data_IF_859547190671
#
_entry.id   IF_859547190671
#
_cell.length_a   1.000
_cell.length_b   1.000
_cell.length_c   1.000
_cell.angle_alpha   90.00
_cell.angle_beta   90.00
_cell.angle_gamma   90.00
#
_symmetry.space_group_name_H-M   'P 1'
#
loop_
_entity.id
_entity.type
_entity.pdbx_description
1 polymer ?
#
# COMPACT_ATOMS: atom_id res chain seq x y z
N UNK A 1 -8.61 19.88 -14.01
CA UNK A 1 -7.89 20.08 -12.35
C UNK A 1 -6.42 20.40 -12.31
N UNK A 2 -6.09 20.83 -13.56
CA UNK A 2 -4.58 21.89 -13.40
C UNK A 2 -5.06 23.24 -12.66
N UNK A 3 -5.82 23.74 -12.31
CA UNK A 3 -6.02 24.80 -11.94
C UNK A 3 -6.08 25.19 -10.43
N UNK A 4 -6.43 23.80 -10.20
CA UNK A 4 -5.73 23.58 -8.38
C UNK A 4 -4.42 23.61 -8.13
N UNK A 5 -3.73 22.76 -8.61
CA UNK A 5 -2.33 22.77 -8.90
C UNK A 5 -1.48 24.10 -9.16
N UNK A 6 -2.28 25.04 -9.94
CA UNK A 6 -1.06 25.97 -9.52
C UNK A 6 -1.53 27.06 -8.98
N UNK A 7 -2.49 27.13 -8.21
CA UNK A 7 -3.04 27.68 -6.87
C UNK A 7 -2.42 27.21 -5.74
N UNK A 8 -1.66 25.97 -5.39
CA UNK A 8 -1.10 24.60 -5.15
C UNK A 8 -2.47 24.63 -3.83
N UNK A 9 -3.83 24.66 -3.86
CA UNK A 9 -4.92 24.41 -3.26
C UNK A 9 -4.60 23.00 -2.58
N UNK A 10 -4.90 23.28 -1.59
CA UNK A 10 -4.48 22.09 -0.24
C UNK A 10 -5.54 20.65 -0.63
N UNK A 11 -4.96 19.32 -0.91
CA UNK A 11 -5.33 18.25 -1.37
C UNK A 11 -6.70 17.80 -0.52
N UNK A 12 -6.70 18.45 0.43
CA UNK A 12 -8.48 17.75 1.50
C UNK A 12 -9.32 18.88 1.07
N UNK A 13 -9.40 19.96 0.45
CA UNK A 13 -10.63 20.71 0.36
C UNK A 13 -10.79 20.64 -1.20
N UNK A 14 -10.06 19.56 -1.90
CA UNK A 14 -10.37 19.40 -3.35
C UNK A 14 -11.06 18.00 -3.72
N UNK A 15 -10.93 17.24 -2.79
CA UNK A 15 -11.27 16.01 -2.30
C UNK A 15 -12.52 15.91 -1.69
N UNK A 16 -12.85 16.92 -0.50
CA UNK A 16 -14.08 17.66 -0.11
C UNK A 16 -15.02 18.02 -1.43
N UNK A 17 -14.63 17.95 -2.24
CA UNK A 17 -15.87 18.53 -3.74
C UNK A 17 -16.73 17.12 -4.02
N UNK A 18 -16.18 15.50 -3.45
CA UNK A 18 -17.01 14.63 -3.93
C UNK A 18 -17.29 13.93 -2.71
N UNK A 19 -18.20 13.28 -3.19
CA UNK A 19 -19.03 12.45 -1.95
C UNK A 19 -18.16 11.33 -1.59
N UNK A 20 -18.54 11.22 0.18
CA UNK A 20 -18.07 9.90 0.60
C UNK A 20 -16.46 9.44 0.37
N UNK A 21 -15.72 10.60 0.27
CA UNK A 21 -13.98 10.81 -0.53
C UNK A 21 -13.56 10.59 1.11
N UNK A 22 -14.25 11.82 1.92
CA UNK A 22 -13.71 12.21 3.60
C UNK A 22 -14.46 11.35 4.50
N UNK A 23 -13.73 11.57 5.82
CA UNK A 23 -15.12 11.63 6.92
C UNK A 23 -15.80 12.81 6.84
N UNK A 24 -17.50 11.85 7.45
CA UNK A 24 -18.21 12.95 7.24
C UNK A 24 -18.06 14.24 8.41
N UNK A 25 -17.66 13.68 9.31
CA UNK A 25 -17.04 14.88 10.60
C UNK A 25 -16.06 15.68 10.05
N UNK A 26 -15.46 15.51 9.28
CA UNK A 26 -14.53 16.34 8.54
C UNK A 26 -14.56 17.15 7.61
N UNK A 27 -15.34 16.39 6.63
CA UNK A 27 -16.41 16.77 5.42
C UNK A 27 -17.35 18.24 5.69
N UNK A 28 -18.14 18.18 6.58
CA UNK A 28 -18.95 18.73 7.43
C UNK A 28 -18.04 20.47 7.94
N UNK A 29 -17.46 20.27 8.26
CA UNK A 29 -16.19 21.40 8.31
C UNK A 29 -15.00 22.45 7.42
N UNK A 30 -15.65 21.96 6.10
CA UNK A 30 -15.16 22.64 5.13
C UNK A 30 -16.30 23.61 4.56
N UNK A 31 -15.69 24.87 4.85
CA UNK A 31 -16.92 25.95 3.81
C UNK A 31 -16.15 26.06 2.27
N UNK A 32 -17.11 25.87 1.21
CA UNK A 32 -17.38 26.24 0.10
C UNK A 32 -17.95 27.74 -0.21
N UNK A 33 -17.12 28.22 -1.16
CA UNK A 33 -17.85 30.06 -1.34
C UNK A 33 -19.48 29.48 -2.09
N UNK A 34 -19.82 28.85 -2.32
CA UNK A 34 -20.96 28.17 -3.56
C UNK A 34 -21.99 27.00 -2.90
N UNK A 35 -22.65 26.49 -3.28
CA UNK A 35 -23.20 24.85 -2.94
C UNK A 35 -22.40 23.80 -4.17
N UNK A 36 -21.77 23.21 -2.97
CA UNK A 36 -21.27 22.22 -4.41
C UNK A 36 -22.40 21.21 -5.52
N UNK A 37 -21.94 21.56 -6.14
CA UNK A 37 -22.79 20.60 -7.36
C UNK A 37 -22.30 19.53 -7.14
N UNK A 38 -24.25 19.30 -7.29
CA UNK A 38 -24.32 17.42 -6.87
C UNK A 38 -23.29 16.90 -7.99
N UNK A 39 -22.86 16.22 -8.42
CA UNK A 39 -22.11 15.36 -9.30
C UNK A 39 -23.28 14.23 -9.95
N UNK A 40 -23.81 14.13 -11.07
CA UNK A 40 -24.46 13.36 -11.73
C UNK A 40 -23.80 11.99 -11.68
N UNK A 41 -24.32 10.67 -11.44
CA UNK A 41 -23.69 9.44 -11.37
C UNK A 41 -22.89 9.15 -12.90
N UNK A 42 -23.06 9.51 -13.93
CA UNK A 42 -22.88 9.60 -15.38
C UNK A 42 -21.25 10.49 -15.41
N UNK A 43 -20.80 11.28 -14.26
CA UNK A 43 -19.99 12.46 -14.47
C UNK A 43 -19.11 12.21 -13.33
N UNK A 44 -19.56 11.40 -12.55
CA UNK A 44 -18.41 10.88 -10.76
C UNK A 44 -17.45 10.13 -11.66
N UNK A 45 -17.71 9.36 -12.30
CA UNK A 45 -16.51 8.54 -13.04
C UNK A 45 -15.34 9.52 -13.57
N UNK A 46 -15.56 10.53 -14.75
CA UNK A 46 -14.84 11.16 -14.72
C UNK A 46 -14.61 12.24 -14.18
N UNK A 47 -15.41 12.54 -13.28
CA UNK A 47 -14.92 13.47 -11.85
C UNK A 47 -13.43 12.81 -11.04
N UNK A 48 -13.88 11.53 -11.16
CA UNK A 48 -12.93 10.32 -10.12
C UNK A 48 -11.29 10.26 -10.80
N UNK A 49 -11.27 10.08 -12.02
CA UNK A 49 -10.15 10.17 -13.04
C UNK A 49 -9.52 11.49 -12.76
N UNK A 50 -9.81 12.32 -13.14
CA UNK A 50 -9.46 13.50 -12.92
C UNK A 50 -9.21 14.12 -11.60
N UNK A 51 -9.80 13.52 -10.12
CA UNK A 51 -8.62 13.68 -8.67
C UNK A 51 -8.07 13.13 -8.80
N UNK A 52 -8.05 11.87 -9.52
CA UNK A 52 -6.78 10.96 -8.98
C UNK A 52 -5.58 11.46 -9.76
N UNK A 53 -5.57 11.96 -11.09
CA UNK A 53 -4.86 12.31 -12.08
C UNK A 53 -4.29 13.76 -11.52
N UNK A 54 -4.72 14.61 -10.61
CA UNK A 54 -4.30 15.70 -9.83
C UNK A 54 -3.44 14.96 -8.56
N UNK A 55 -4.00 14.28 -7.79
CA UNK A 55 -3.86 13.33 -6.49
C UNK A 55 -2.11 12.99 -6.90
N UNK A 56 -2.12 12.31 -7.79
CA UNK A 56 -0.81 11.61 -8.52
C UNK A 56 0.56 12.51 -8.58
N UNK A 57 -0.31 13.42 -9.41
CA UNK A 57 0.88 14.72 -9.21
C UNK A 57 1.26 15.52 -7.90
N UNK A 58 0.21 15.78 -6.99
CA UNK A 58 0.49 16.25 -5.69
C UNK A 58 1.27 15.09 -5.17
N UNK A 59 0.90 14.16 -5.19
CA UNK A 59 1.84 12.57 -4.34
C UNK A 59 3.21 12.81 -4.78
N UNK A 60 4.00 12.82 -6.15
CA UNK A 60 4.56 12.94 -6.82
C UNK A 60 5.51 14.32 -6.07
N UNK A 61 4.40 15.15 -6.34
CA UNK A 61 5.82 16.38 -6.32
C UNK A 61 6.07 16.36 -4.11
N UNK A 62 5.17 15.99 -3.15
CA UNK A 62 5.41 15.90 -1.75
C UNK A 62 6.48 15.19 -1.64
N UNK A 63 6.22 13.69 -2.56
CA UNK A 63 7.76 13.18 -2.18
C UNK A 63 9.02 13.43 -2.53
N UNK A 64 8.72 13.96 -3.41
CA UNK A 64 10.47 14.71 -4.66
C UNK A 64 10.32 16.34 -3.51
N UNK A 65 9.77 16.70 -2.69
CA UNK A 65 10.31 17.99 -2.70
C UNK A 65 10.76 18.31 -1.27
N UNK A 66 12.22 18.31 -0.78
CA UNK A 66 12.71 18.36 0.27
C UNK A 66 12.61 19.38 1.40
N UNK A 67 11.98 20.45 0.89
CA UNK A 67 11.76 21.97 1.17
C UNK A 67 10.81 21.71 2.30
N UNK A 68 10.99 22.24 3.94
CA UNK A 68 9.66 21.63 4.76
C UNK A 68 8.57 22.74 4.93
N UNK A 69 8.35 23.95 4.26
CA UNK A 69 7.59 24.57 4.10
C UNK A 69 6.39 23.82 3.03
N UNK A 70 5.45 23.64 3.55
CA UNK A 70 4.41 23.52 2.75
C UNK A 70 3.01 24.90 2.26
N UNK A 71 3.72 24.99 1.48
CA UNK A 71 2.65 26.76 0.71
C UNK A 71 1.29 26.18 0.26
N UNK A 72 0.67 25.12 0.87
CA UNK A 72 -0.73 25.02 0.44
C UNK A 72 -2.00 26.24 0.78
N UNK A 73 -2.41 26.53 -0.51
CA UNK A 73 -3.56 27.53 -0.17
C UNK A 73 -5.10 26.77 0.30
N UNK A 74 -6.04 27.67 1.10
CA UNK A 74 -6.98 26.84 1.48
C UNK A 74 -8.00 27.41 0.07
N UNK A 75 -9.15 26.59 -0.04
CA UNK A 75 -10.10 27.33 -1.03
C UNK A 75 -10.93 28.59 -0.10
N UNK A 76 -11.01 28.75 0.89
CA UNK A 76 -11.09 29.65 1.70
C UNK A 76 -11.35 30.21 2.62
N UNK A 77 -10.88 31.24 3.17
CA UNK A 77 -10.12 32.02 4.51
C UNK A 77 -10.71 31.44 5.58
N UNK A 78 -11.51 30.87 5.71
CA UNK A 78 -11.96 30.27 7.07
C UNK A 78 -11.73 28.96 6.99
N UNK A 79 -11.02 28.03 5.89
CA UNK A 79 -10.73 26.46 6.12
C UNK A 79 -9.36 26.57 6.29
N UNK A 80 -8.86 25.99 7.40
CA UNK A 80 -7.31 25.24 7.47
C UNK A 80 -6.97 24.28 7.01
N UNK A 81 -5.43 24.73 6.34
CA UNK A 81 -5.15 24.09 5.31
C UNK A 81 -4.05 22.75 6.80
N UNK A 82 -3.86 22.05 6.03
CA UNK A 82 -3.27 20.39 6.33
C UNK A 82 -1.90 20.95 6.50
N UNK A 83 -1.08 21.13 7.33
CA UNK A 83 0.78 21.53 7.16
C UNK A 83 1.50 20.10 7.44
N UNK A 84 0.77 18.97 7.66
CA UNK A 84 1.95 18.14 7.93
C UNK A 84 1.85 17.36 6.42
N UNK A 85 3.19 17.11 5.81
CA UNK A 85 3.03 16.39 4.71
C UNK A 85 2.92 14.88 4.90
N UNK A 86 3.05 14.32 6.25
CA UNK A 86 2.61 12.70 6.34
C UNK A 86 1.10 12.53 6.36
N UNK A 87 0.35 13.96 6.93
CA UNK A 87 -1.07 13.26 7.19
C UNK A 87 -1.86 13.80 5.54
N UNK A 88 -0.56 14.83 4.60
CA UNK A 88 -1.47 14.99 3.77
C UNK A 88 -1.47 13.54 2.45
N UNK A 89 0.14 13.00 2.56
CA UNK A 89 0.46 11.82 1.92
C UNK A 89 -1.05 10.74 2.17
N UNK A 90 -1.07 10.56 3.78
CA UNK A 90 -2.21 9.56 3.98
C UNK A 90 -3.29 9.75 3.39
N UNK A 91 -4.02 10.78 3.45
CA UNK A 91 -5.52 11.82 2.75
C UNK A 91 -5.51 11.39 1.27
N UNK A 92 -4.37 11.88 0.44
CA UNK A 92 -4.04 11.55 -0.75
C UNK A 92 -4.12 10.25 -0.97
N UNK A 93 -3.19 8.81 -0.35
CA UNK A 93 -3.19 7.62 -0.51
C UNK A 93 -4.31 6.63 0.26
N UNK A 94 -5.23 7.09 0.93
CA UNK A 94 -6.40 6.99 1.26
C UNK A 94 -7.66 6.97 -0.10
N UNK A 95 -7.46 8.41 -0.31
CA UNK A 95 -8.54 8.71 -1.49
C UNK A 95 -8.12 8.14 -2.61
N UNK A 96 -6.82 8.06 -2.89
CA UNK A 96 -6.57 7.34 -4.02
C UNK A 96 -7.01 5.76 -4.34
N UNK A 97 -7.13 5.48 -3.10
CA UNK A 97 -7.48 3.66 -2.89
C UNK A 97 -9.10 3.82 -3.32
N UNK A 98 -10.21 4.84 -2.58
CA UNK A 98 -11.52 5.34 -2.67
C UNK A 98 -11.87 5.31 -3.71
N UNK A 99 -10.96 6.06 -4.51
CA UNK A 99 -11.18 6.43 -5.98
C UNK A 99 -11.03 5.17 -6.64
N UNK A 100 -10.06 4.39 -6.89
CA UNK A 100 -9.40 2.66 -7.63
C UNK A 100 -10.37 1.91 -7.38
N UNK A 101 -11.24 2.03 -6.42
CA UNK A 101 -12.10 0.90 -5.40
C UNK A 101 -13.71 1.03 -6.47
N UNK A 102 -13.74 2.43 -7.07
CA UNK A 102 -15.16 2.65 -7.57
C UNK A 102 -14.74 2.79 -9.36
N UNK A 103 -13.44 3.03 -9.71
CA UNK A 103 -13.18 3.07 -11.30
C UNK A 103 -12.48 1.70 -11.82
N UNK A 104 -11.35 1.72 -11.31
CA UNK A 104 -10.37 1.04 -11.70
C UNK A 104 -9.56 -0.05 -10.35
N UNK A 105 -10.04 -0.92 -10.18
CA UNK A 105 -9.89 -2.00 -9.24
C UNK A 105 -8.17 -2.72 -9.39
N UNK A 106 -7.90 -2.64 -10.87
CA UNK A 106 -6.76 -3.65 -10.71
C UNK A 106 -4.97 -2.45 -9.82
N UNK A 107 -5.89 -1.13 -10.03
CA UNK A 107 -4.73 0.06 -9.79
C UNK A 107 -4.72 -0.51 -8.02
N UNK A 108 -5.40 -0.68 -6.99
CA UNK A 108 -5.70 -1.30 -5.91
C UNK A 108 -4.38 -2.12 -5.22
N UNK A 109 -3.89 -2.86 -6.05
CA UNK A 109 -3.31 -3.19 -5.38
C UNK A 109 -1.86 -3.14 -5.49
N UNK A 110 -1.49 -2.23 -6.61
CA UNK A 110 -0.11 -1.66 -7.42
C UNK A 110 -0.45 -0.23 -6.43
N UNK A 111 -1.28 0.04 -5.93
CA UNK A 111 -1.17 1.47 -4.68
C UNK A 111 -0.50 1.32 -3.43
N UNK A 112 -1.15 -0.30 -2.70
CA UNK A 112 -1.17 -0.81 -1.50
C UNK A 112 0.44 -1.36 -1.63
N UNK A 113 1.07 -2.28 -2.73
CA UNK A 113 2.58 -2.37 -2.15
C UNK A 113 3.83 -1.36 -2.79
N UNK A 114 3.22 -0.09 -2.80
CA UNK A 114 4.14 0.53 -2.78
C UNK A 114 5.18 0.92 -1.81
N UNK A 115 6.27 0.58 -1.03
CA UNK A 115 7.29 0.93 -0.31
C UNK A 115 6.76 1.71 0.59
N UNK A 116 6.76 3.11 0.26
CA UNK A 116 5.81 4.68 1.00
C UNK A 116 4.85 4.45 1.26
N UNK A 117 3.91 3.66 1.38
CA UNK A 117 2.39 3.53 1.25
C UNK A 117 1.61 4.10 3.04
N UNK A 118 1.29 5.42 2.53
CA UNK A 118 0.66 6.44 3.53
C UNK A 118 -0.75 5.71 3.49
N UNK A 119 -1.65 5.04 3.14
CA UNK A 119 -2.83 5.35 3.32
C UNK A 119 -3.31 4.89 5.03
N UNK A 120 -4.00 5.29 5.02
CA UNK A 120 -4.67 5.24 6.34
C UNK A 120 -5.12 3.85 6.98
N UNK A 121 -4.92 2.70 7.84
CA UNK A 121 -5.41 1.25 7.29
C UNK A 121 -7.00 1.34 8.14
N UNK A 122 -7.49 1.83 8.94
CA UNK A 122 -8.93 2.00 9.10
C UNK A 122 -9.85 2.20 7.97
N UNK A 123 -9.64 2.91 7.44
CA UNK A 123 -10.42 3.72 6.21
C UNK A 123 -10.35 3.03 5.16
N UNK A 124 -8.92 2.57 4.98
CA UNK A 124 -8.29 1.72 3.69
C UNK A 124 -9.59 0.14 3.72
N UNK A 125 -9.18 -0.32 5.54
CA UNK A 125 -10.50 -1.80 5.36
C UNK A 125 -11.41 -1.48 5.65
N UNK A 126 -11.85 -0.31 5.98
CA UNK A 126 -14.17 -0.63 5.22
C UNK A 126 -13.93 0.02 3.89
N UNK A 127 -13.12 0.87 3.60
CA UNK A 127 -13.63 0.35 2.01
C UNK A 127 -13.11 -0.78 1.42
N UNK A 128 -12.34 -1.73 1.84
CA UNK A 128 -11.84 -2.79 1.15
C UNK A 128 -13.13 -3.72 1.65
N UNK A 129 -13.49 -3.81 2.46
CA UNK A 129 -14.50 -4.87 3.09
C UNK A 129 -16.06 -4.58 2.43
N UNK A 130 -16.17 -3.06 2.14
CA UNK A 130 -17.56 -2.77 1.59
C UNK A 130 -16.97 -2.93 0.32
N UNK A 131 -16.20 -3.09 -0.78
CA UNK A 131 -15.97 -3.67 -2.07
C UNK A 131 -15.49 -5.38 -2.33
N UNK A 132 -15.99 -5.53 -1.41
CA UNK A 132 -15.38 -7.33 -0.92
C UNK A 132 -14.10 -7.94 -1.65
N UNK A 133 -13.26 -6.64 -1.25
CA UNK A 133 -11.89 -6.48 -1.76
C UNK A 133 -10.74 -7.67 -0.98
N UNK A 134 -11.05 -8.70 -0.16
CA UNK A 134 -10.24 -9.83 0.71
C UNK A 134 -9.13 -9.62 0.45
N UNK A 135 -9.05 -10.11 -1.35
CA UNK A 135 -7.18 -10.06 -1.56
C UNK A 135 -6.32 -8.94 -1.69
N UNK A 136 -7.07 -7.83 -0.95
CA UNK A 136 -6.19 -6.13 -1.04
C UNK A 136 -6.40 -5.95 0.35
N UNK A 137 -7.34 -6.31 0.99
CA UNK A 137 -7.06 -6.65 2.34
C UNK A 137 -6.19 -7.34 3.22
N UNK A 138 -5.58 -8.17 2.54
CA UNK A 138 -4.36 -9.04 3.30
C UNK A 138 -2.86 -8.38 2.62
N UNK A 139 -2.79 -7.78 1.58
CA UNK A 139 -1.77 -6.93 1.20
C UNK A 139 -1.85 -5.70 1.90
N UNK A 140 -2.86 -4.76 2.49
CA UNK A 140 -2.54 -4.01 3.33
C UNK A 140 -2.66 -4.13 5.12
N UNK A 141 -3.14 -5.43 5.44
CA UNK A 141 -2.67 -5.97 6.13
C UNK A 141 -1.12 -5.98 6.65
N UNK A 142 -0.46 -6.77 5.13
CA UNK A 142 0.85 -6.89 5.22
C UNK A 142 1.78 -6.27 5.65
N UNK A 143 1.18 -5.00 4.78
CA UNK A 143 2.12 -3.42 4.58
C UNK A 143 1.90 -2.70 5.65
N UNK A 144 1.19 -2.74 6.38
CA UNK A 144 0.61 -2.22 8.13
C UNK A 144 1.71 -3.22 9.00
N UNK A 145 1.86 -4.46 8.99
CA UNK A 145 2.01 -5.50 10.21
C UNK A 145 1.30 -6.32 10.88
N UNK A 146 0.27 -6.30 10.20
CA UNK A 146 -1.11 -6.66 10.79
C UNK A 146 -1.21 -8.09 10.69
N UNK A 147 0.08 -8.85 10.70
CA UNK A 147 -0.07 -10.00 10.30
C UNK A 147 -0.97 -10.92 11.11
N UNK A 148 -1.61 -11.09 12.45
CA UNK A 148 -2.57 -11.99 12.58
C UNK A 148 -3.84 -11.60 12.58
N UNK A 149 -4.14 -10.14 12.17
CA UNK A 149 -5.50 -10.01 11.46
C UNK A 149 -5.29 -10.40 9.97
N UNK A 150 -4.23 -10.56 9.31
CA UNK A 150 -4.49 -11.16 7.83
C UNK A 150 -4.51 -12.67 7.93
N UNK A 151 -4.03 -13.45 8.94
CA UNK A 151 -3.84 -14.83 8.88
C UNK A 151 -5.37 -15.33 9.84
N UNK A 152 -5.58 -14.21 10.98
CA UNK A 152 -7.40 -14.68 10.70
C UNK A 152 -8.56 -14.30 9.78
N UNK A 153 -8.31 -13.61 8.74
CA UNK A 153 -9.38 -13.19 7.60
C UNK A 153 -8.71 -14.94 7.12
N UNK A 154 -7.91 -14.80 6.61
CA UNK A 154 -7.37 -16.11 5.78
C UNK A 154 -8.15 -17.47 6.10
N UNK A 155 -7.99 -17.56 7.75
CA UNK A 155 -8.56 -18.95 8.07
C UNK A 155 -9.90 -18.75 8.35
N UNK A 156 -11.01 -17.49 8.56
CA UNK A 156 -12.42 -17.46 8.44
C UNK A 156 -12.55 -17.66 7.14
N UNK A 157 -11.78 -17.30 6.15
CA UNK A 157 -12.42 -17.26 4.60
C UNK A 157 -12.09 -18.79 3.84
N UNK A 158 -11.02 -19.70 4.74
CA UNK A 158 -10.45 -20.74 4.23
C UNK A 158 -11.63 -21.88 3.27
N UNK A 159 -12.46 -22.21 4.01
CA UNK A 159 -13.74 -22.56 4.13
C UNK A 159 -15.14 -22.40 3.12
N UNK A 160 -14.93 -21.20 2.82
CA UNK A 160 -15.85 -20.39 2.10
C UNK A 160 -15.78 -20.79 0.50
N UNK A 161 -16.59 -21.21 -0.31
CA UNK A 161 -16.30 -21.43 -1.72
C UNK A 161 -16.41 -20.78 -2.75
N UNK A 162 -16.86 -19.42 -2.34
CA UNK A 162 -16.71 -18.52 -3.03
C UNK A 162 -16.36 -17.06 -2.77
N UNK A 163 -14.98 -17.45 -1.43
CA UNK A 163 -13.85 -16.34 -0.83
C UNK A 163 -12.73 -16.74 -2.23
N UNK A 164 -12.10 -15.41 -2.62
CA UNK A 164 -10.97 -15.34 -2.74
C UNK A 164 -9.69 -15.94 -2.24
N UNK A 165 -10.23 -16.64 -0.87
CA UNK A 165 -9.10 -16.28 -0.01
C UNK A 165 -9.02 -17.94 0.42
N UNK A 166 -10.00 -18.94 -0.36
CA UNK A 166 -10.22 -20.12 -0.02
C UNK A 166 -9.11 -20.88 -0.46
N UNK A 167 -8.84 -21.95 0.77
CA UNK A 167 -7.71 -22.81 0.57
C UNK A 167 -6.59 -22.73 1.40
N UNK A 168 -5.84 -23.43 1.87
CA UNK A 168 -5.00 -23.17 2.45
C UNK A 168 -3.18 -22.45 1.80
N UNK A 169 -3.31 -22.90 0.81
CA UNK A 169 -1.87 -22.72 -0.04
C UNK A 169 -1.73 -21.18 0.24
N UNK A 170 -2.57 -20.14 0.56
CA UNK A 170 -1.94 -18.74 0.55
C UNK A 170 -1.63 -18.94 2.06
N UNK A 171 -2.28 -19.28 3.39
CA UNK A 171 -2.32 -18.87 4.33
C UNK A 171 -0.19 -19.66 4.34
N UNK A 172 0.30 -20.83 3.88
CA UNK A 172 0.88 -21.53 3.65
C UNK A 172 2.01 -20.67 3.23
N UNK A 173 1.76 -19.56 1.85
CA UNK A 173 2.91 -18.88 1.41
C UNK A 173 3.12 -17.72 2.24
N UNK A 174 1.90 -17.16 3.19
CA UNK A 174 2.04 -15.72 3.63
C UNK A 174 2.96 -16.56 5.22
N UNK A 175 2.47 -17.25 5.55
CA UNK A 175 3.85 -18.06 7.03
C UNK A 175 5.05 -17.87 6.43
N UNK A 176 4.98 -18.43 5.21
CA UNK A 176 6.80 -18.33 4.78
C UNK A 176 7.37 -17.36 4.47
N UNK A 177 6.92 -16.20 4.12
CA UNK A 177 7.46 -14.98 3.88
C UNK A 177 6.86 -14.18 5.24
N UNK A 178 6.74 -14.69 6.60
CA UNK A 178 7.08 -13.75 7.66
C UNK A 178 8.74 -14.40 8.12
N UNK A 179 8.89 -13.02 9.21
CA UNK A 179 10.21 -12.59 9.12
C UNK A 179 10.24 -13.81 10.85
N UNK A 180 11.40 -13.95 11.22
CA UNK A 180 11.92 -14.01 12.45
C UNK A 180 11.71 -13.83 13.60
N UNK A 181 10.87 -12.38 13.52
CA UNK A 181 10.19 -11.89 14.75
C UNK A 181 8.89 -11.96 14.51
N UNK A 182 8.49 -12.45 14.27
CA UNK A 182 6.43 -12.85 13.68
C UNK A 182 6.99 -14.81 14.26
N UNK A 183 7.91 -15.64 14.59
CA UNK A 183 7.83 -17.16 14.71
C UNK A 183 6.63 -17.09 16.32
N UNK A 184 6.51 -16.71 16.95
CA UNK A 184 5.06 -16.90 17.78
C UNK A 184 3.49 -16.93 16.76
N UNK A 185 3.36 -16.23 15.91
CA UNK A 185 2.30 -15.96 15.13
C UNK A 185 2.41 -17.29 13.77
N UNK A 186 3.74 -17.76 13.07
CA UNK A 186 4.32 -18.87 12.22
C UNK A 186 3.41 -19.78 12.96
N UNK A 187 4.26 -20.36 14.52
CA UNK A 187 3.79 -21.51 15.18
C UNK A 187 2.05 -21.52 15.47
N UNK A 188 1.51 -20.54 15.59
CA UNK A 188 0.32 -20.60 16.29
C UNK A 188 -0.53 -20.96 14.87
N UNK A 189 -0.66 -20.35 13.87
CA UNK A 189 -1.22 -20.58 12.45
C UNK A 189 -0.57 -22.08 11.51
N UNK A 190 0.95 -22.34 11.93
CA UNK A 190 1.03 -23.81 11.79
C UNK A 190 0.39 -25.05 11.85
N UNK A 191 -0.06 -24.68 13.45
CA UNK A 191 -0.96 -25.47 13.68
C UNK A 191 -2.35 -26.06 13.20
N UNK A 192 -3.01 -25.19 12.70
CA UNK A 192 -4.41 -25.04 12.00
C UNK A 192 -4.24 -26.23 10.62
N UNK A 193 -2.78 -25.38 9.96
CA UNK A 193 -2.94 -25.67 8.57
C UNK A 193 -2.19 -27.58 9.26
N UNK A 194 -0.96 -27.71 10.03
CA UNK A 194 -0.96 -29.37 9.94
C UNK A 194 -2.39 -30.07 10.59
N UNK A 195 -2.97 -29.68 11.06
CA UNK A 195 -3.86 -29.99 11.51
C UNK A 195 -5.19 -30.88 10.15
N UNK A 196 -5.28 -30.07 9.62
CA UNK A 196 -6.25 -30.49 8.47
C UNK A 196 -5.52 -31.01 6.94
N UNK A 197 -3.97 -29.75 6.73
CA UNK A 197 -3.47 -30.44 5.60
C UNK A 197 -1.73 -30.78 6.15
N UNK A 198 -1.61 -31.72 6.24
CA UNK A 198 -0.09 -32.40 6.69
C UNK A 198 0.71 -32.09 6.07
N UNK A 199 0.21 -32.60 4.62
CA UNK A 199 1.39 -32.80 3.78
C UNK A 199 2.18 -31.49 3.41
N UNK A 200 0.76 -30.78 3.23
CA UNK A 200 1.33 -29.46 3.41
C UNK A 200 1.84 -28.34 3.82
N UNK A 201 1.04 -28.41 5.63
CA UNK A 201 1.82 -27.89 6.60
C UNK A 201 3.19 -27.89 7.05
N UNK A 202 3.83 -29.14 6.69
CA UNK A 202 5.18 -29.42 6.92
C UNK A 202 6.23 -28.16 5.73
N UNK A 203 5.41 -27.91 4.48
CA UNK A 203 6.10 -27.08 3.65
C UNK A 203 6.57 -25.72 4.54
N UNK A 204 5.45 -25.26 5.73
CA UNK A 204 5.82 -23.70 6.01
C UNK A 204 7.28 -24.20 7.40
N UNK A 205 7.50 -25.53 7.47
CA UNK A 205 8.64 -25.59 8.20
C UNK A 205 10.48 -25.61 7.51
N UNK A 206 10.29 -25.91 6.09
CA UNK A 206 11.38 -26.40 5.40
C UNK A 206 11.48 -25.34 4.58
N UNK A 207 11.33 -24.12 4.33
CA UNK A 207 11.56 -23.12 3.74
C UNK A 207 12.82 -22.68 4.41
N UNK A 208 13.45 -23.29 5.21
CA UNK A 208 14.92 -23.29 5.65
C UNK A 208 16.27 -22.97 4.48
N UNK A 209 15.76 -22.58 3.23
CA UNK A 209 17.15 -22.20 2.21
C UNK A 209 16.83 -21.41 1.22
N UNK A 210 17.04 -19.94 1.69
CA UNK A 210 17.89 -18.57 0.93
C UNK A 210 18.85 -17.93 1.76
N UNK A 211 19.85 -18.87 2.50
CA UNK A 211 21.77 -18.04 2.50
C UNK A 211 22.17 -19.03 1.91
N UNK A 212 22.37 -19.51 0.33
CA UNK A 212 23.41 -20.18 0.15
C UNK A 212 24.42 -19.17 -0.43
N UNK A 213 25.27 -19.20 1.05
CA UNK A 213 27.07 -18.76 0.41
C UNK A 213 28.10 -19.22 1.90
N UNK A 214 28.44 -20.20 1.68
CA UNK A 214 29.74 -20.46 2.21
C UNK A 214 29.64 -20.85 3.84
N UNK A 215 30.70 -21.77 4.16
CA UNK A 215 31.03 -22.72 3.41
C UNK A 215 31.56 -23.90 4.30
N UNK A 216 31.46 -25.14 4.70
CA UNK A 216 32.27 -26.32 5.34
C UNK A 216 33.86 -26.44 4.64
N UNK A 217 34.64 -26.41 5.49
CA UNK A 217 36.08 -26.47 5.26
C UNK A 217 36.70 -27.59 5.34
N UNK A 218 36.52 -28.27 4.13
CA UNK A 218 37.38 -29.25 3.53
C UNK A 218 38.81 -29.21 3.08
N UNK A 219 39.95 -29.50 3.72
CA UNK A 219 41.09 -29.62 4.01
C UNK A 219 41.71 -29.94 2.44
N UNK A 220 42.91 -29.55 2.01
CA UNK A 220 43.89 -29.72 1.94
C UNK A 220 44.41 -29.23 0.62
N UNK A 221 45.66 -28.46 0.33
CA UNK A 221 46.92 -28.16 -0.44
C UNK A 221 46.35 -27.74 -2.18
N UNK A 222 47.51 -27.18 -2.82
CA UNK A 222 48.30 -26.70 -2.42
C UNK A 222 48.85 -25.12 -3.95
N UNK A 223 49.56 -24.80 -3.42
CA UNK A 223 50.30 -23.80 -5.18
C UNK A 223 49.80 -23.51 -6.44
N UNK A 224 49.18 -22.11 -6.88
CA UNK A 224 50.26 -21.18 -7.47
C UNK A 224 49.96 -20.00 -8.20
N UNK A 225 50.43 -18.99 -7.66
CA UNK A 225 50.40 -17.36 -8.50
C UNK A 225 49.18 -17.08 -8.73
N UNK A 226 48.89 -15.71 -8.51
CA UNK A 226 48.51 -14.51 -9.39
C UNK A 226 49.05 -13.20 -8.81
N UNK A 227 49.76 -12.29 -9.32
CA UNK A 227 49.31 -10.65 -9.01
C UNK A 227 48.71 -9.93 -9.35
N UNK A 228 48.35 -9.10 -9.00
CA UNK A 228 46.85 -8.44 -8.86
C UNK A 228 46.65 -7.05 -9.63
N UNK A 229 45.07 -6.39 -9.46
CA UNK A 229 44.79 -5.35 -9.85
C UNK A 229 44.41 -4.72 -11.22
N UNK A 230 43.44 -4.78 -11.34
CA UNK A 230 42.68 -3.36 -11.96
C UNK A 230 40.89 -2.86 -11.61
N UNK A 231 40.48 -2.05 -10.66
CA UNK A 231 39.85 -1.25 -10.35
C UNK A 231 38.34 -0.75 -11.29
N UNK A 232 37.38 -1.17 -10.67
CA UNK A 232 36.45 0.10 -10.43
C UNK A 232 35.04 -0.08 -9.56
N UNK A 233 34.63 1.20 -9.02
CA UNK A 233 34.06 1.15 -8.28
C UNK A 233 32.41 0.77 -8.50
N UNK A 234 31.72 0.93 -7.47
CA UNK A 234 30.28 0.79 -7.71
C UNK A 234 29.59 1.97 -7.66
N UNK A 235 28.54 2.38 -8.52
CA UNK A 235 27.32 3.75 -7.92
C UNK A 235 26.11 2.94 -8.38
N UNK A 236 25.30 3.72 -7.58
CA UNK A 236 24.10 2.86 -7.41
C UNK A 236 23.20 3.38 -8.74
N UNK A 237 22.15 1.83 -8.38
CA UNK A 237 20.98 1.79 -9.79
C UNK A 237 19.40 2.26 -8.46
N UNK A 238 18.91 3.38 -8.98
CA UNK A 238 17.58 4.19 -8.82
C UNK A 238 16.40 3.47 -9.86
N UNK A 239 15.07 2.92 -9.98
CA UNK A 239 14.57 2.79 -11.38
C UNK A 239 13.57 3.54 -11.57
N UNK A 240 13.52 4.21 -12.54
CA UNK A 240 12.64 5.16 -12.73
C UNK A 240 11.71 4.91 -13.25
N UNK A 241 10.06 5.18 -12.93
CA UNK A 241 9.00 4.75 -13.12
C UNK A 241 8.45 6.11 -13.83
N UNK A 242 8.96 7.05 -15.23
CA UNK A 242 7.72 7.56 -15.42
C UNK A 242 7.97 6.97 -16.85
N UNK A 243 6.30 6.92 -17.34
CA UNK A 243 5.93 6.76 -18.55
C UNK A 243 4.94 7.00 -18.56
N UNK A 244 4.59 8.37 -19.41
CA UNK A 244 3.75 9.08 -19.88
C UNK A 244 3.29 8.53 -21.19
N UNK A 245 2.06 9.02 -21.38
CA UNK A 245 1.43 9.21 -22.97
C UNK A 245 -0.18 9.86 -22.61
#
# INVERSE_FOLDING_TARGET
MFIFRELETDPSHVIGLFPDLLPEEYRSSLHYPENIPMIQDGDLETGLYALVDYLVQMRCHLLTDQKSELSLTPITSSNKTIRSKTSLLQIIDTTMLKCYLMTNVALVASLLRLQDNYCHLEECERALKKHQKLSELIILYQQKGQHKRALELMKTENDKPDSPLKGHERTINYLQHLDKSHADLIFEYSKWVLAQHPEDGLKISTSSSNTANGCLPSTQKTDSRFSPENSRQQEHFCPMLCYSS
#
